data_IF_200281178048
#
_entry.id   IF_200281178048
#
_cell.length_a   1.000
_cell.length_b   1.000
_cell.length_c   1.000
_cell.angle_alpha   90.00
_cell.angle_beta   90.00
_cell.angle_gamma   90.00
#
_symmetry.space_group_name_H-M   'P 1'
#
loop_
_entity.id
_entity.type
_entity.pdbx_description
1 polymer ?
#
# COMPACT_ATOMS: atom_id res chain seq x y z
N UNK A 1 -1.45 44.09 31.64
CA UNK A 1 -2.33 42.15 31.60
C UNK A 1 -2.75 41.61 30.32
N UNK A 2 -1.60 41.09 29.01
CA UNK A 2 -1.21 40.11 28.15
C UNK A 2 -0.63 39.35 28.10
N UNK A 3 -1.41 38.26 27.83
CA UNK A 3 -0.69 37.34 27.16
C UNK A 3 -1.88 36.29 26.96
N UNK A 4 -2.77 36.36 26.14
CA UNK A 4 -3.75 35.28 25.42
C UNK A 4 -3.16 34.85 24.73
N UNK A 5 -1.63 34.25 24.42
CA UNK A 5 -1.30 33.53 23.30
C UNK A 5 -2.10 32.35 23.01
N UNK A 6 -3.30 32.80 22.13
CA UNK A 6 -4.21 31.59 21.31
C UNK A 6 -2.93 30.52 20.71
N UNK A 7 -2.54 29.19 21.36
CA UNK A 7 -2.29 28.59 20.66
C UNK A 7 -3.13 27.52 19.90
N UNK A 8 -3.12 28.07 18.29
CA UNK A 8 -4.14 27.50 17.48
C UNK A 8 -4.19 25.93 17.40
N UNK A 9 -5.36 25.38 18.43
CA UNK A 9 -5.14 24.05 18.40
C UNK A 9 -5.13 23.18 16.97
N UNK A 10 -3.62 23.31 16.73
CA UNK A 10 -3.62 22.30 15.88
C UNK A 10 -4.47 20.35 15.33
N UNK A 11 -5.11 20.36 15.34
CA UNK A 11 -6.44 19.22 15.20
C UNK A 11 -6.00 18.29 14.20
N UNK A 12 -5.05 18.66 13.06
CA UNK A 12 -4.76 17.95 11.86
C UNK A 12 -3.48 17.16 12.75
N UNK A 13 -2.35 17.49 13.25
CA UNK A 13 -1.25 17.40 13.98
C UNK A 13 -1.84 15.61 15.19
N UNK A 14 -2.96 16.75 16.18
CA UNK A 14 -3.30 15.57 16.80
C UNK A 14 -3.51 14.38 16.06
N UNK A 15 -4.90 14.52 15.00
CA UNK A 15 -5.10 13.55 14.09
C UNK A 15 -4.08 12.23 13.67
N UNK A 16 -3.04 13.42 13.53
CA UNK A 16 -2.33 12.03 12.56
C UNK A 16 -1.75 11.77 13.44
N UNK A 17 -1.47 12.20 14.65
CA UNK A 17 -0.20 11.68 16.08
C UNK A 17 -0.93 10.43 16.12
N UNK A 18 -2.30 10.35 16.35
CA UNK A 18 -3.51 10.04 17.02
C UNK A 18 -3.43 8.54 15.95
N UNK A 19 -3.40 8.53 14.48
CA UNK A 19 -4.06 7.62 13.46
C UNK A 19 -2.71 6.77 13.54
N UNK A 20 -1.40 7.48 13.95
CA UNK A 20 0.13 6.75 13.97
C UNK A 20 0.63 5.99 15.30
N UNK A 21 -0.49 6.11 16.11
CA UNK A 21 -0.54 5.61 17.07
C UNK A 21 -1.47 4.11 17.01
N UNK A 22 -2.39 4.19 15.96
CA UNK A 22 -3.34 3.45 15.87
C UNK A 22 -2.45 2.30 15.21
N UNK A 23 -2.41 2.76 13.89
CA UNK A 23 -1.47 1.96 12.78
C UNK A 23 -0.02 0.91 13.36
N UNK A 24 0.92 1.91 14.21
CA UNK A 24 1.61 0.75 15.15
C UNK A 24 0.98 0.15 15.95
N UNK A 25 0.15 0.20 16.70
CA UNK A 25 -0.07 -0.78 17.99
C UNK A 25 -1.83 -1.37 17.82
N UNK A 26 -2.14 -1.19 16.87
CA UNK A 26 -3.31 -2.32 16.12
C UNK A 26 -5.11 -1.49 16.18
N UNK A 27 -5.74 -2.10 15.85
CA UNK A 27 -7.12 -1.39 15.66
C UNK A 27 -7.90 -0.67 16.69
N UNK A 28 -7.13 0.03 18.28
CA UNK A 28 -8.00 0.12 19.21
C UNK A 28 -9.11 1.25 18.97
N UNK A 29 -10.35 0.89 18.91
CA UNK A 29 -11.44 2.00 19.02
C UNK A 29 -11.42 3.37 19.68
N UNK A 30 -11.09 2.99 21.05
CA UNK A 30 -10.70 4.23 21.84
C UNK A 30 -9.65 5.25 20.80
N UNK A 31 -8.57 4.51 20.41
CA UNK A 31 -7.52 5.62 19.64
C UNK A 31 -8.17 5.95 18.39
N UNK A 32 -8.63 5.43 17.58
CA UNK A 32 -9.47 5.74 16.66
C UNK A 32 -10.97 6.70 16.67
N UNK A 33 -11.47 6.70 17.67
CA UNK A 33 -12.37 8.17 17.87
C UNK A 33 -11.91 9.14 18.17
N UNK A 34 -10.48 9.30 18.89
CA UNK A 34 -9.69 10.53 18.60
C UNK A 34 -9.26 11.04 17.80
N UNK A 35 -9.15 9.93 16.25
CA UNK A 35 -8.49 10.53 14.98
C UNK A 35 -9.64 11.07 14.37
N UNK A 36 -11.01 10.20 14.65
CA UNK A 36 -11.83 11.04 13.72
C UNK A 36 -12.35 12.30 14.46
N UNK A 37 -12.31 12.55 15.54
CA UNK A 37 -12.92 13.41 16.22
C UNK A 37 -11.92 14.96 16.18
N UNK A 38 -10.68 14.81 15.93
CA UNK A 38 -10.06 15.46 15.65
C UNK A 38 -9.63 15.68 14.71
N UNK A 39 -10.34 14.95 12.88
CA UNK A 39 -10.13 15.70 11.73
C UNK A 39 -11.21 16.20 11.44
N UNK A 40 -12.84 15.77 12.46
CA UNK A 40 -14.00 16.59 12.15
C UNK A 40 -13.90 17.81 13.24
N UNK A 41 -13.26 18.49 14.05
CA UNK A 41 -12.93 19.41 14.56
C UNK A 41 -11.93 20.33 13.59
N UNK A 42 -11.03 19.88 13.10
CA UNK A 42 -10.15 20.36 12.18
C UNK A 42 -10.68 21.32 11.02
N UNK A 43 -11.99 19.90 10.60
CA UNK A 43 -12.99 20.63 9.36
C UNK A 43 -14.17 21.48 9.61
N UNK A 44 -14.43 21.24 10.93
CA UNK A 44 -15.39 22.52 11.14
C UNK A 44 -14.62 23.92 11.50
N UNK A 45 -13.30 24.12 11.52
CA UNK A 45 -12.91 25.19 11.19
C UNK A 45 -12.13 25.85 10.13
N UNK A 46 -11.77 24.82 9.12
CA UNK A 46 -11.74 24.70 7.93
C UNK A 46 -12.20 23.63 6.60
N UNK A 47 -13.35 24.14 6.80
CA UNK A 47 -14.29 23.28 6.11
C UNK A 47 -14.08 22.39 4.28
N UNK A 48 -12.97 23.58 3.52
CA UNK A 48 -12.54 22.85 2.26
C UNK A 48 -10.95 22.57 2.57
N UNK A 49 -10.42 22.55 3.65
CA UNK A 49 -9.08 21.68 3.42
C UNK A 49 -9.42 19.93 3.17
N UNK A 50 -8.17 19.96 2.38
CA UNK A 50 -8.27 19.18 1.47
C UNK A 50 -7.72 17.63 2.08
N UNK A 51 -6.48 18.36 3.24
CA UNK A 51 -5.72 17.20 3.90
C UNK A 51 -6.70 16.56 4.80
N UNK A 52 -7.35 17.16 5.37
CA UNK A 52 -8.69 16.84 6.48
C UNK A 52 -9.70 15.79 6.25
N UNK A 53 -10.32 16.15 4.73
CA UNK A 53 -11.35 14.97 3.99
C UNK A 53 -10.44 13.96 3.59
N UNK A 54 -8.88 14.29 3.08
CA UNK A 54 -8.55 13.00 3.12
C UNK A 54 -8.00 12.11 4.24
N UNK A 55 -7.45 12.69 5.10
CA UNK A 55 -7.29 11.64 6.55
C UNK A 55 -8.48 11.41 7.11
N UNK A 56 -9.52 11.96 7.42
CA UNK A 56 -10.73 11.36 7.87
C UNK A 56 -11.42 10.60 6.24
N UNK A 57 -11.30 10.56 5.17
CA UNK A 57 -11.85 9.54 4.61
C UNK A 57 -10.87 8.42 4.89
N UNK A 58 -9.20 8.42 4.42
CA UNK A 58 -8.37 7.06 5.07
C UNK A 58 -8.73 6.51 6.11
N UNK A 59 -8.92 7.78 7.50
CA UNK A 59 -9.62 6.56 8.61
C UNK A 59 -10.65 6.03 8.70
N UNK A 60 -11.73 6.67 7.94
CA UNK A 60 -12.93 5.74 7.86
C UNK A 60 -13.16 4.45 7.34
N UNK A 61 -11.67 4.56 5.90
CA UNK A 61 -11.69 3.31 5.19
C UNK A 61 -10.43 2.16 5.79
N UNK A 62 -9.86 2.86 6.66
CA UNK A 62 -9.08 1.96 7.84
C UNK A 62 -9.96 1.12 8.98
N UNK A 63 -11.18 1.76 9.30
CA UNK A 63 -12.67 1.18 10.16
C UNK A 63 -13.62 0.56 9.07
N UNK A 64 -13.66 -0.07 7.88
CA UNK A 64 -14.66 0.13 6.85
C UNK A 64 -15.65 0.80 6.95
N UNK A 65 -15.73 2.05 7.42
CA UNK A 65 -17.03 2.93 7.21
C UNK A 65 -17.07 3.22 5.53
N UNK A 66 -17.29 2.32 4.71
CA UNK A 66 -16.90 2.42 3.34
C UNK A 66 -17.89 3.88 2.96
N UNK A 67 -19.10 4.04 3.24
CA UNK A 67 -19.81 5.08 2.50
C UNK A 67 -19.08 6.73 3.27
N UNK A 68 -18.79 6.59 4.15
CA UNK A 68 -18.08 7.65 4.88
C UNK A 68 -16.93 8.07 4.35
N UNK A 69 -15.84 7.14 3.95
CA UNK A 69 -14.60 7.23 3.93
C UNK A 69 -14.84 7.99 1.89
N UNK A 70 -15.63 7.12 1.39
CA UNK A 70 -16.00 7.18 0.04
C UNK A 70 -16.42 8.48 -0.18
N UNK A 71 -17.50 8.81 0.72
CA UNK A 71 -17.84 10.90 0.90
C UNK A 71 -16.73 11.43 1.38
N UNK A 72 -15.75 11.44 1.88
CA UNK A 72 -15.06 12.66 2.03
C UNK A 72 -13.80 12.32 1.32
N UNK A 73 -13.62 11.32 0.66
CA UNK A 73 -12.49 10.82 -0.66
C UNK A 73 -13.41 11.73 -1.93
N UNK A 74 -14.80 11.56 -2.15
CA UNK A 74 -15.55 12.33 -3.28
C UNK A 74 -14.80 13.90 -2.95
N UNK A 75 -15.41 14.80 -1.44
CA UNK A 75 -15.57 15.78 -1.44
C UNK A 75 -13.90 16.78 -1.70
N UNK A 76 -12.89 15.57 -1.64
CA UNK A 76 -11.65 15.80 -1.40
C UNK A 76 -11.22 16.04 -2.65
N UNK A 77 -11.62 15.50 -3.55
CA UNK A 77 -11.17 15.10 -5.05
C UNK A 77 -11.87 15.97 -5.95
N UNK A 78 -13.27 16.72 -5.20
CA UNK A 78 -14.02 17.89 -5.66
C UNK A 78 -12.76 19.52 -5.51
N UNK A 79 -12.24 19.42 -4.30
CA UNK A 79 -11.43 20.17 -4.15
C UNK A 79 -10.01 19.97 -5.03
N UNK A 80 -9.29 18.79 -5.20
CA UNK A 80 -8.25 18.29 -5.83
C UNK A 80 -8.68 17.48 -6.82
N UNK A 81 -9.05 17.72 -7.97
CA UNK A 81 -9.56 16.80 -8.91
C UNK A 81 -7.95 15.93 -9.50
N UNK A 82 -8.15 14.70 -9.80
CA UNK A 82 -7.23 14.25 -10.71
C UNK A 82 -6.84 14.29 -12.23
N UNK A 83 -6.08 14.24 -12.64
CA UNK A 83 -5.91 14.48 -14.04
C UNK A 83 -6.09 12.57 -14.10
N UNK A 84 -7.21 12.09 -15.19
CA UNK A 84 -7.22 11.18 -16.09
C UNK A 84 -6.29 11.15 -16.86
N UNK A 85 -5.60 9.54 -17.25
CA UNK A 85 -4.24 9.02 -18.28
C UNK A 85 -4.76 9.53 -19.49
N UNK A 86 -4.01 9.91 -20.22
CA UNK A 86 -3.98 10.56 -21.19
C UNK A 86 -2.48 8.86 -22.18
N UNK A 87 -2.70 8.52 -23.61
CA UNK A 87 -1.80 7.86 -23.73
C UNK A 87 -0.14 8.09 -23.05
N UNK A 88 0.46 8.95 -23.14
CA UNK A 88 1.68 8.85 -23.02
C UNK A 88 1.68 8.80 -21.00
N UNK A 89 0.29 8.93 -20.14
CA UNK A 89 0.69 8.28 -19.30
C UNK A 89 0.57 6.65 -19.39
N UNK A 90 0.15 5.71 -19.98
CA UNK A 90 -0.50 4.90 -19.94
C UNK A 90 1.04 4.44 -20.89
N UNK A 91 1.24 4.64 -21.52
CA UNK A 91 2.91 3.97 -22.12
C UNK A 91 4.16 4.28 -20.70
N UNK A 92 3.62 5.24 -19.68
CA UNK A 92 4.64 5.82 -18.85
C UNK A 92 4.78 4.35 -17.94
N UNK A 93 3.42 4.36 -17.69
CA UNK A 93 3.43 3.32 -16.54
C UNK A 93 3.55 1.88 -16.89
N UNK A 94 3.29 1.70 -18.15
CA UNK A 94 3.80 0.83 -19.00
C UNK A 94 5.29 0.28 -19.03
N UNK A 95 6.10 1.65 -19.29
CA UNK A 95 7.40 2.09 -19.34
C UNK A 95 8.43 0.46 -18.12
N UNK A 96 7.47 1.30 -16.64
CA UNK A 96 8.08 1.36 -15.64
C UNK A 96 7.32 0.37 -15.08
N UNK A 97 6.42 -0.46 -15.49
CA UNK A 97 5.77 -1.43 -14.84
C UNK A 97 6.86 -2.23 -14.19
N UNK A 98 6.88 -2.71 -13.35
CA UNK A 98 8.03 -3.96 -12.56
C UNK A 98 7.46 -5.08 -13.35
N UNK A 99 8.50 -5.91 -12.82
CA UNK A 99 8.37 -7.60 -13.05
C UNK A 99 7.89 -8.29 -11.71
N UNK A 100 7.03 -9.05 -11.69
CA UNK A 100 6.19 -9.57 -9.96
C UNK A 100 6.93 -11.03 -10.62
N UNK A 101 7.42 -11.70 -9.43
CA UNK A 101 7.79 -13.04 -9.08
C UNK A 101 7.32 -13.73 -7.98
N UNK A 102 6.42 -14.68 -7.97
CA UNK A 102 6.03 -15.28 -6.90
C UNK A 102 6.34 -16.28 -6.78
N UNK A 103 6.35 -17.52 -5.55
CA UNK A 103 6.12 -18.44 -5.29
C UNK A 103 5.93 -19.43 -6.43
N UNK A 104 6.00 -20.52 -7.24
CA UNK A 104 5.48 -21.43 -7.78
C UNK A 104 3.85 -22.13 -7.16
N UNK A 105 4.02 -22.16 -5.77
CA UNK A 105 3.30 -22.30 -4.71
C UNK A 105 1.87 -21.55 -4.01
N UNK A 106 2.65 -20.37 -5.16
CA UNK A 106 1.10 -19.20 -4.99
C UNK A 106 -0.32 -18.89 -5.02
N UNK A 107 -0.91 -19.63 -4.45
CA UNK A 107 -2.42 -20.10 -4.28
C UNK A 107 -3.45 -18.43 -4.86
N UNK A 108 -3.35 -17.50 -4.59
CA UNK A 108 -3.91 -16.34 -4.78
C UNK A 108 -3.51 -15.45 -5.98
N UNK A 109 -4.29 -15.41 -6.74
CA UNK A 109 -4.08 -15.02 -7.95
C UNK A 109 -4.24 -13.06 -7.60
N UNK A 110 -3.10 -12.72 -8.83
CA UNK A 110 -3.26 -10.75 -8.73
C UNK A 110 -4.47 -10.74 -9.43
N UNK A 111 -5.50 -10.19 -8.87
CA UNK A 111 -6.99 -9.54 -8.96
C UNK A 111 -7.04 -8.05 -10.26
N UNK A 112 -6.38 -7.55 -9.28
CA UNK A 112 -6.14 -5.89 -10.25
C UNK A 112 -4.68 -5.29 -9.89
N UNK A 113 -4.58 -4.10 -10.51
CA UNK A 113 -3.26 -3.48 -10.76
C UNK A 113 -4.15 -1.53 -10.98
N UNK A 114 -3.53 -1.05 -10.35
CA UNK A 114 -3.76 0.76 -10.38
C UNK A 114 -2.45 1.01 -10.15
N UNK A 115 -2.30 1.78 -11.40
CA UNK A 115 -0.75 2.68 -11.62
C UNK A 115 -0.82 4.40 -11.04
N UNK A 116 -1.18 4.84 -10.24
CA UNK A 116 -1.29 6.52 -9.86
C UNK A 116 0.22 6.85 -10.05
N UNK A 117 0.23 7.76 -11.17
CA UNK A 117 1.38 8.15 -11.33
C UNK A 117 0.97 9.81 -10.22
N UNK A 118 2.34 10.36 -9.53
CA UNK A 118 2.31 11.30 -9.00
C UNK A 118 2.42 13.01 -10.11
N UNK A 119 1.88 13.49 -9.90
CA UNK A 119 1.68 15.01 -10.68
C UNK A 119 2.53 15.79 -10.94
N UNK A 120 3.73 15.60 -9.55
CA UNK A 120 5.26 16.99 -9.74
C UNK A 120 5.87 15.43 -9.51
N UNK A 121 6.71 14.79 -8.54
CA UNK A 121 7.58 13.79 -8.55
C UNK A 121 7.23 12.80 -9.64
N UNK A 122 8.84 12.29 -9.51
CA UNK A 122 8.61 11.31 -10.90
C UNK A 122 8.76 9.82 -10.41
N UNK A 123 6.96 9.49 -10.10
CA UNK A 123 7.38 8.32 -9.42
C UNK A 123 5.55 7.90 -9.23
N UNK A 124 5.95 6.47 -9.58
CA UNK A 124 4.71 6.10 -10.26
C UNK A 124 4.52 4.75 -8.63
N UNK A 125 3.21 5.22 -8.48
CA UNK A 125 2.61 3.67 -7.43
C UNK A 125 1.85 2.52 -8.04
N UNK A 126 2.15 1.48 -8.03
CA UNK A 126 1.66 0.46 -8.62
C UNK A 126 1.08 -0.43 -7.74
N UNK A 127 -0.10 -0.10 -7.32
CA UNK A 127 -0.92 -0.88 -6.17
C UNK A 127 -1.58 -2.40 -7.06
N UNK A 128 -1.04 -3.70 -5.99
CA UNK A 128 -1.29 -4.40 -6.35
C UNK A 128 -2.51 -4.80 -5.57
N UNK A 129 -3.90 -6.01 -5.96
CA UNK A 129 -4.61 -6.44 -5.20
C UNK A 129 -4.57 -7.80 -5.48
N UNK A 130 -4.53 -8.36 -4.27
CA UNK A 130 -4.17 -9.96 -4.37
C UNK A 130 -5.76 -10.66 -4.15
N UNK A 131 -5.95 -12.02 -4.48
CA UNK A 131 -7.37 -12.74 -4.01
C UNK A 131 -7.46 -12.34 -2.71
N UNK A 132 -6.39 -12.77 -1.62
CA UNK A 132 -6.95 -12.64 -0.49
C UNK A 132 -5.19 -12.90 0.24
N UNK A 133 -5.47 -12.18 1.75
CA UNK A 133 -4.11 -13.31 2.73
C UNK A 133 -4.80 -13.92 3.46
N UNK A 134 -3.37 -15.13 3.30
CA UNK A 134 -3.90 -16.63 3.87
C UNK A 134 -3.88 -16.62 5.34
N UNK A 135 -3.85 -15.77 5.89
CA UNK A 135 -3.85 -15.20 7.47
C UNK A 135 -5.31 -14.71 7.97
N UNK A 136 -5.72 -14.25 7.18
CA UNK A 136 -6.98 -13.44 6.93
C UNK A 136 -8.66 -14.08 6.78
N UNK A 137 -8.69 -14.93 6.68
CA UNK A 137 -9.91 -15.99 5.52
C UNK A 137 -11.62 -14.75 5.82
N UNK A 138 -11.80 -14.67 7.25
CA UNK A 138 -12.95 -13.68 7.64
C UNK A 138 -12.86 -12.37 8.13
N UNK A 139 -11.88 -11.36 7.43
CA UNK A 139 -11.65 -10.45 7.56
C UNK A 139 -12.92 -9.12 6.99
N UNK A 140 -13.51 -9.83 6.14
CA UNK A 140 -14.24 -9.56 4.71
C UNK A 140 -13.63 -8.10 4.22
N UNK A 141 -12.21 -8.70 4.06
CA UNK A 141 -11.27 -7.99 2.75
C UNK A 141 -10.97 -8.56 1.38
N UNK A 142 -11.91 -8.30 0.76
CA UNK A 142 -11.84 -9.14 -0.57
C UNK A 142 -10.86 -8.73 -1.35
N UNK A 143 -10.16 -8.32 -1.05
CA UNK A 143 -8.86 -8.57 -1.31
C UNK A 143 -7.78 -8.04 -0.50
N UNK A 144 -6.39 -8.48 -0.94
CA UNK A 144 -5.06 -8.43 0.23
C UNK A 144 -4.60 -6.62 -0.79
N UNK A 145 -3.79 -5.63 -0.33
CA UNK A 145 -3.51 -5.00 -0.95
C UNK A 145 -2.11 -4.51 -1.07
N UNK A 146 -1.29 -4.34 -1.80
CA UNK A 146 0.39 -4.27 -1.65
C UNK A 146 0.89 -2.95 -2.74
N UNK A 147 1.74 -2.48 -2.01
CA UNK A 147 2.36 -1.12 -2.97
C UNK A 147 3.89 -1.36 -3.22
N UNK A 148 4.24 -1.32 -4.35
CA UNK A 148 5.66 -1.24 -5.28
C UNK A 148 5.78 0.68 -5.53
N UNK A 149 6.69 1.26 -5.29
CA UNK A 149 6.97 2.40 -6.12
C UNK A 149 7.93 1.97 -7.08
N UNK A 150 8.14 3.05 -8.07
CA UNK A 150 9.47 3.28 -9.01
C UNK A 150 9.56 4.74 -8.93
N UNK A 151 10.96 5.18 -9.01
CA UNK A 151 11.19 6.39 -9.01
C UNK A 151 11.73 6.45 -9.95
N UNK A 152 11.79 7.47 -11.38
CA UNK A 152 12.40 7.60 -12.24
C UNK A 152 12.76 8.64 -12.61
N UNK A 153 13.80 9.29 -13.86
CA UNK A 153 14.49 10.41 -14.64
C UNK A 153 13.78 10.22 -16.04
N UNK A 154 12.63 10.78 -16.26
CA UNK A 154 12.03 11.40 -17.24
C UNK A 154 13.40 11.86 -18.42
N UNK A 155 14.17 12.21 -18.43
CA UNK A 155 15.37 12.74 -19.60
C UNK A 155 15.72 11.32 -19.44
N UNK A 156 16.58 11.26 -18.97
CA UNK A 156 17.73 9.94 -19.22
C UNK A 156 16.75 8.76 -19.26
N UNK A 157 15.86 8.31 -18.99
CA UNK A 157 14.97 7.20 -19.00
C UNK A 157 15.41 6.20 -17.94
N UNK A 158 15.84 6.36 -16.98
CA UNK A 158 16.67 5.47 -15.89
C UNK A 158 15.37 5.46 -14.55
N UNK A 159 15.68 4.21 -14.14
CA UNK A 159 14.91 4.11 -12.83
C UNK A 159 16.22 4.68 -11.68
N UNK A 160 15.50 5.76 -10.81
CA UNK A 160 16.41 6.49 -10.19
C UNK A 160 15.90 5.54 -8.33
N UNK A 161 14.60 5.22 -7.90
CA UNK A 161 14.63 4.49 -6.60
C UNK A 161 13.61 3.31 -6.78
N UNK A 162 13.73 2.29 -6.08
CA UNK A 162 12.77 0.87 -6.04
C UNK A 162 11.90 1.07 -4.66
N UNK A 163 11.20 0.94 -4.26
CA UNK A 163 10.27 1.23 -2.73
C UNK A 163 9.23 -0.14 -2.87
N UNK A 164 9.27 -0.76 -2.19
CA UNK A 164 8.38 -1.96 -1.80
C UNK A 164 7.60 -1.45 -0.54
N UNK A 165 6.45 -1.73 0.01
CA UNK A 165 6.11 -2.14 0.79
C UNK A 165 6.01 -3.98 1.64
N UNK A 166 6.61 -3.78 2.44
CA UNK A 166 6.79 -5.08 3.60
C UNK A 166 6.06 -5.16 4.65
N UNK A 167 4.74 -5.08 4.62
CA UNK A 167 4.45 -5.53 6.08
C UNK A 167 5.01 -4.06 7.31
N UNK A 168 4.43 -3.31 6.30
CA UNK A 168 4.22 -2.00 7.17
C UNK A 168 5.70 -0.97 7.47
N UNK A 169 6.97 -2.16 6.48
CA UNK A 169 8.01 -1.68 6.58
C UNK A 169 8.29 -1.07 4.67
N UNK A 170 9.08 -0.02 4.65
CA UNK A 170 9.28 0.17 3.24
C UNK A 170 10.53 0.06 2.82
N UNK A 171 10.96 -0.69 1.96
CA UNK A 171 12.11 -1.18 2.13
C UNK A 171 12.56 -0.81 -0.01
N UNK A 172 13.82 -0.23 0.53
CA UNK A 172 14.67 -0.36 -0.95
C UNK A 172 16.20 -0.78 -1.14
N UNK A 173 16.67 -0.97 -1.89
CA UNK A 173 18.06 -1.52 -2.65
C UNK A 173 18.53 -0.75 -3.82
N UNK A 174 19.69 -0.57 -3.72
CA UNK A 174 20.20 0.55 -5.03
C UNK A 174 20.41 -1.38 -5.86
N UNK A 175 20.67 -2.91 -6.09
CA UNK A 175 20.34 -3.63 -6.29
C UNK A 175 19.16 -3.69 -7.33
N UNK A 176 18.31 -3.41 -6.89
CA UNK A 176 16.78 -3.17 -7.24
C UNK A 176 16.88 -2.21 -8.50
N UNK A 177 17.66 -1.23 -7.96
CA UNK A 177 17.62 -0.30 -8.96
C UNK A 177 18.53 -0.33 -10.32
N UNK A 178 19.89 -1.26 -10.05
CA UNK A 178 20.14 -1.36 -11.20
C UNK A 178 19.50 -2.46 -11.84
N UNK A 179 18.91 -3.72 -11.44
CA UNK A 179 18.56 -4.48 -11.93
C UNK A 179 17.33 -3.86 -12.64
N UNK A 180 16.52 -2.82 -12.73
CA UNK A 180 15.78 -2.26 -13.31
C UNK A 180 16.56 -1.79 -14.34
N UNK A 181 17.44 -1.06 -14.25
CA UNK A 181 17.92 -0.37 -15.32
C UNK A 181 18.92 -1.45 -16.38
N UNK A 182 18.93 -2.73 -16.16
CA UNK A 182 19.47 -3.67 -16.65
C UNK A 182 18.12 -4.39 -17.82
N UNK A 183 16.87 -4.21 -17.61
CA UNK A 183 16.32 -4.74 -17.80
C UNK A 183 14.93 -3.99 -18.23
N UNK A 184 14.80 -3.05 -19.10
CA UNK A 184 14.58 -1.88 -19.67
C UNK A 184 13.48 -1.30 -18.93
N UNK A 185 13.96 -0.79 -17.63
CA UNK A 185 13.39 -0.11 -16.97
C UNK A 185 12.30 -0.72 -16.13
N UNK A 186 12.71 -1.85 -15.82
CA UNK A 186 11.51 -2.74 -14.95
C UNK A 186 11.94 -3.79 -13.86
N UNK A 187 11.93 -2.90 -12.64
CA UNK A 187 12.34 -3.58 -11.55
C UNK A 187 11.85 -4.94 -11.51
N UNK A 188 12.74 -6.28 -10.59
CA UNK A 188 12.40 -7.29 -10.21
C UNK A 188 11.59 -6.96 -9.07
N UNK A 189 10.42 -7.18 -8.92
CA UNK A 189 9.45 -7.44 -7.08
C UNK A 189 9.26 -8.87 -6.81
N UNK A 190 10.08 -9.03 -5.98
CA UNK A 190 9.58 -10.75 -5.46
C UNK A 190 8.25 -10.31 -4.34
N UNK A 191 7.44 -11.36 -3.83
CA UNK A 191 5.79 -11.21 -3.65
C UNK A 191 6.46 -12.62 -2.86
N UNK A 192 5.99 -12.42 -1.39
CA UNK A 192 5.64 -13.37 -0.40
C UNK A 192 4.61 -14.20 -0.57
N UNK A 193 4.68 -15.62 -0.76
CA UNK A 193 3.70 -16.34 -0.21
C UNK A 193 2.60 -16.44 0.24
N UNK A 194 1.22 -16.15 -0.08
CA UNK A 194 0.24 -16.34 1.27
C UNK A 194 -0.30 -15.12 1.66
N UNK A 195 0.94 -14.02 2.03
CA UNK A 195 1.11 -12.42 2.72
C UNK A 195 1.05 -11.71 2.12
N UNK A 196 1.61 -11.93 0.96
CA UNK A 196 2.12 -10.84 -0.22
C UNK A 196 2.97 -9.60 -0.30
N UNK A 197 3.20 -9.36 0.90
CA UNK A 197 4.53 -8.74 1.07
C UNK A 197 5.85 -8.43 0.14
N UNK A 198 5.97 -7.21 -0.07
CA UNK A 198 6.78 -7.09 -1.53
C UNK A 198 7.82 -7.09 -1.48
N UNK A 199 9.00 -7.46 -1.41
CA UNK A 199 10.46 -7.46 -1.70
C UNK A 199 11.18 -7.27 -2.92
N UNK A 200 12.04 -5.85 -2.90
CA UNK A 200 13.27 -5.68 -3.48
C UNK A 200 14.39 -6.39 -4.28
N UNK A 201 15.06 -6.72 -5.00
CA UNK A 201 16.13 -7.35 -5.13
C UNK A 201 17.65 -6.98 -4.35
N UNK A 202 17.66 -8.03 -3.54
CA UNK A 202 18.70 -7.78 -2.46
C UNK A 202 18.09 -7.46 -1.57
N UNK A 203 16.88 -8.13 -1.22
CA UNK A 203 15.96 -8.21 0.07
C UNK A 203 16.71 -8.64 1.71
N UNK A 204 17.48 -9.53 0.91
CA UNK A 204 18.56 -10.37 2.22
C UNK A 204 18.76 -10.05 3.06
N UNK A 205 19.75 -8.88 2.84
CA UNK A 205 20.50 -7.88 3.15
C UNK A 205 19.46 -6.77 4.27
N UNK A 206 18.73 -6.84 4.18
CA UNK A 206 17.70 -5.80 4.72
C UNK A 206 17.26 -6.30 6.46
N UNK A 207 16.94 -5.85 7.30
CA UNK A 207 16.22 -5.85 8.52
C UNK A 207 15.07 -4.57 8.80
N UNK A 208 13.80 -5.66 8.19
CA UNK A 208 12.52 -4.43 7.87
C UNK A 208 12.26 -4.16 8.99
N UNK A 209 11.93 -3.10 9.37
CA UNK A 209 11.70 -2.09 10.21
C UNK A 209 10.48 -1.05 10.00
N UNK A 210 9.31 -0.91 10.61
CA UNK A 210 8.33 0.09 9.96
C UNK A 210 8.60 1.22 11.25
N UNK A 211 8.69 2.45 10.03
CA UNK A 211 9.19 4.18 10.61
C UNK A 211 7.58 4.71 11.18
N UNK A 212 7.25 5.43 12.25
CA UNK A 212 6.24 5.81 12.88
C UNK A 212 6.80 7.64 12.94
N UNK A 213 7.14 8.01 12.28
CA UNK A 213 7.53 9.44 12.50
C UNK A 213 6.76 10.48 13.27
N UNK A 214 5.37 10.65 13.31
CA UNK A 214 4.98 11.36 14.35
C UNK A 214 4.88 10.85 15.86
N UNK A 215 4.95 9.77 16.42
CA UNK A 215 5.22 9.19 17.27
C UNK A 215 6.48 8.62 17.98
N UNK A 216 7.81 9.30 16.77
CA UNK A 216 9.09 8.68 17.37
C UNK A 216 9.08 7.20 17.27
N UNK A 217 8.48 6.61 16.78
CA UNK A 217 8.56 4.93 16.93
C UNK A 217 8.81 3.99 15.62
N UNK A 218 10.31 2.90 16.23
CA UNK A 218 10.67 2.19 15.15
C UNK A 218 10.01 0.82 15.84
N UNK A 219 9.55 0.13 14.70
CA UNK A 219 8.57 -1.25 15.42
C UNK A 219 9.77 -2.66 14.42
N UNK A 220 10.26 -3.40 14.71
CA UNK A 220 11.18 -4.58 13.90
C UNK A 220 9.76 -5.41 13.57
N UNK A 221 10.13 -5.93 12.31
CA UNK A 221 8.53 -6.44 11.72
C UNK A 221 9.65 -7.86 11.43
N UNK A 222 8.44 -8.73 11.46
CA UNK A 222 9.58 -10.06 11.12
C UNK A 222 10.03 -10.33 9.66
N UNK A 223 10.94 -11.00 9.53
CA UNK A 223 11.93 -11.34 8.45
C UNK A 223 11.78 -12.66 8.03
N UNK A 224 11.82 -12.44 6.56
CA UNK A 224 11.42 -13.79 5.79
C UNK A 224 11.87 -15.09 6.13
N UNK A 225 12.80 -15.20 6.87
CA UNK A 225 12.99 -16.79 8.00
C UNK A 225 12.02 -17.11 8.91
N UNK A 226 11.79 -15.86 9.62
CA UNK A 226 10.62 -15.83 10.64
C UNK A 226 9.14 -16.49 10.39
N UNK A 227 9.13 -15.61 9.21
CA UNK A 227 7.50 -15.51 8.08
C UNK A 227 7.89 -17.06 7.93
N UNK A 228 8.52 -17.82 6.98
CA UNK A 228 8.90 -18.63 6.87
C UNK A 228 8.80 -20.02 7.98
N UNK A 229 9.35 -19.96 9.27
CA UNK A 229 8.72 -20.91 10.43
C UNK A 229 7.75 -20.98 10.56
N UNK A 230 6.81 -19.32 10.86
CA UNK A 230 5.28 -19.84 10.89
C UNK A 230 4.12 -20.33 10.18
N UNK A 231 4.79 -19.69 8.93
CA UNK A 231 3.75 -20.38 7.33
C UNK A 231 4.53 -21.64 6.92
N UNK A 232 5.23 -22.43 7.45
CA UNK A 232 5.46 -23.58 7.21
C UNK A 232 4.74 -24.60 8.29
N UNK A 233 4.70 -24.02 9.44
CA UNK A 233 3.67 -24.70 10.95
C UNK A 233 2.39 -24.52 10.44
N UNK A 234 1.48 -23.73 10.80
CA UNK A 234 0.74 -23.21 10.42
C UNK A 234 0.15 -22.14 9.85
N UNK A 235 -0.50 -21.92 8.80
CA UNK A 235 -1.24 -20.34 9.00
C UNK A 235 -2.55 -20.27 9.94
N UNK A 236 -2.51 -18.83 10.41
CA UNK A 236 -3.30 -18.42 11.24
C UNK A 236 -4.46 -19.05 12.10
N UNK A 237 -5.59 -19.17 10.99
CA UNK A 237 -6.78 -19.60 11.13
C UNK A 237 -7.43 -20.78 10.03
N UNK A 238 -6.44 -22.53 10.45
CA UNK A 238 -6.61 -23.00 8.99
C UNK A 238 -7.34 -23.78 9.04
N UNK A 239 -8.36 -23.86 9.66
CA UNK A 239 -9.91 -24.47 10.35
C UNK A 239 -11.21 -23.75 9.77
N UNK A 240 -10.69 -22.11 9.15
CA UNK A 240 -12.04 -20.98 9.25
C UNK A 240 -12.40 -21.68 7.73
N UNK A 241 -14.13 -21.50 8.37
CA UNK A 241 -14.87 -22.29 7.07
C UNK A 241 -14.88 -21.49 5.85
N UNK A 242 -14.50 -20.24 5.74
CA UNK A 242 -14.27 -19.49 3.87
C UNK A 242 -12.44 -19.94 3.48
N UNK A 243 -11.99 -20.75 4.70
CA UNK A 243 -10.40 -20.96 4.20
C UNK A 243 -10.52 -22.30 4.26
N UNK A 244 -11.31 -23.01 3.72
CA UNK A 244 -11.78 -24.76 3.70
C UNK A 244 -10.76 -25.39 2.81
N UNK A 245 -10.86 -24.67 1.47
CA UNK A 245 -9.90 -24.89 0.44
C UNK A 245 -8.38 -24.30 0.50
N UNK A 246 -8.06 -23.52 1.15
CA UNK A 246 -6.75 -23.01 1.45
C UNK A 246 -5.74 -23.76 1.65
N UNK A 247 -4.50 -23.67 1.27
CA UNK A 247 -3.07 -23.70 1.66
C UNK A 247 -3.32 -23.88 3.50
N UNK A 248 -3.18 -24.76 4.10
CA UNK A 248 -3.20 -24.73 5.90
C UNK A 248 -1.39 -24.07 6.38
N UNK A 249 -0.57 -24.48 5.18
CA UNK A 249 0.74 -24.14 5.52
C UNK A 249 1.91 -23.71 4.52
N UNK A 250 2.79 -23.45 4.23
CA UNK A 250 3.66 -23.77 3.00
C UNK A 250 4.17 -24.92 3.17
N UNK A 251 4.54 -25.35 1.95
CA UNK A 251 5.57 -27.06 1.85
C UNK A 251 6.42 -27.04 1.44
N UNK A 252 7.28 -26.88 1.98
CA UNK A 252 8.90 -27.30 0.82
C UNK A 252 9.84 -26.72 1.83
N UNK A 253 11.21 -26.57 1.82
CA UNK A 253 11.73 -26.13 2.41
C UNK A 253 12.12 -24.55 2.62
N UNK A 254 13.07 -23.83 3.09
CA UNK A 254 12.73 -21.99 2.82
C UNK A 254 13.36 -21.57 1.78
N UNK A 255 14.23 -22.46 1.23
CA UNK A 255 14.86 -22.43 0.00
C UNK A 255 13.44 -22.15 -1.38
N UNK A 256 12.61 -23.14 -1.42
CA UNK A 256 11.50 -23.25 -2.09
C UNK A 256 11.15 -21.98 -1.97
N UNK A 257 10.80 -21.61 -0.60
CA UNK A 257 9.86 -20.38 -0.18
C UNK A 257 10.37 -19.58 -0.90
N UNK A 258 11.67 -19.23 -1.02
CA UNK A 258 11.96 -18.07 -1.36
C UNK A 258 12.61 -17.98 -2.85
N UNK A 259 12.05 -19.09 -3.75
CA UNK A 259 12.39 -19.27 -4.82
C UNK A 259 11.96 -18.53 -5.74
N UNK A 260 10.73 -17.50 -5.68
CA UNK A 260 10.19 -16.83 -6.83
C UNK A 260 10.67 -17.10 -7.86
N UNK A 261 10.12 -17.95 -8.60
CA UNK A 261 10.42 -18.38 -10.17
C UNK A 261 9.02 -18.27 -10.95
N UNK A 262 7.68 -18.28 -10.73
CA UNK A 262 6.48 -18.15 -11.44
C UNK A 262 6.68 -16.39 -11.80
N UNK A 263 6.50 -15.86 -12.72
CA UNK A 263 6.57 -14.57 -13.27
C UNK A 263 5.22 -13.99 -13.42
N UNK A 264 4.97 -13.20 -13.40
CA UNK A 264 2.98 -12.34 -13.41
C UNK A 264 3.50 -11.31 -14.73
N UNK A 265 2.87 -11.31 -15.42
CA UNK A 265 3.46 -10.04 -16.51
C UNK A 265 2.45 -8.44 -15.97
N UNK A 266 2.93 -8.32 -15.47
CA UNK A 266 1.94 -6.47 -14.96
C UNK A 266 1.27 -6.11 -16.38
N UNK A 267 1.67 -5.76 -17.11
CA UNK A 267 1.68 -4.78 -18.26
C UNK A 267 0.25 -5.59 -18.91
N UNK A 268 0.24 -7.05 -18.89
CA UNK A 268 -1.04 -7.11 -19.38
C UNK A 268 -2.50 -6.68 -18.88
N UNK A 269 -2.24 -6.46 -17.09
CA UNK A 269 -3.18 -5.62 -16.35
C UNK A 269 -3.17 -3.80 -17.18
N UNK A 270 -2.24 -3.50 -17.51
CA UNK A 270 -2.46 -2.10 -17.45
C UNK A 270 -3.08 -2.04 -18.69
N UNK A 271 -2.87 -3.14 -20.11
CA UNK A 271 -3.07 -2.94 -21.12
C UNK A 271 -4.49 -3.01 -21.72
N UNK A 272 -5.10 -4.40 -20.63
CA UNK A 272 -6.65 -4.67 -20.21
C UNK A 272 -7.53 -4.07 -19.65
N UNK A 273 -7.15 -3.10 -18.49
CA UNK A 273 -7.82 -2.66 -17.75
C UNK A 273 -7.69 -0.95 -17.37
N UNK A 274 -6.44 -0.49 -17.85
CA UNK A 274 -6.23 0.69 -18.49
C UNK A 274 -5.99 1.57 -16.95
N UNK A 275 -6.16 0.87 -15.81
CA UNK A 275 -6.58 1.41 -14.72
C UNK A 275 -4.89 2.54 -14.03
N UNK A 276 -4.88 3.66 -14.65
CA UNK A 276 -3.87 4.67 -14.34
C UNK A 276 -4.49 6.14 -14.92
N UNK A 277 -4.34 6.40 -13.68
CA UNK A 277 -4.26 7.87 -13.39
C UNK A 277 -3.35 8.82 -12.60
N UNK A 278 -3.52 10.26 -12.48
CA UNK A 278 -2.50 11.33 -11.80
C UNK A 278 -3.17 12.02 -10.95
N UNK A 279 -3.09 11.18 -9.80
CA UNK A 279 -3.02 12.30 -8.77
C UNK A 279 -1.99 12.16 -7.10
N UNK A 280 -1.86 12.92 -5.86
CA UNK A 280 -1.32 12.68 -5.18
C UNK A 280 -2.29 11.88 -4.06
N UNK A 281 -3.52 11.19 -3.94
CA UNK A 281 -4.20 10.98 -3.12
C UNK A 281 -5.03 9.58 -3.38
N UNK A 282 -3.74 8.45 -4.06
CA UNK A 282 -3.72 6.92 -4.35
C UNK A 282 -5.23 6.20 -3.76
N UNK A 283 -5.22 6.17 -2.23
CA UNK A 283 -6.55 5.50 -2.00
C UNK A 283 -7.76 6.26 -2.38
N UNK A 284 -7.43 7.26 -2.63
CA UNK A 284 -9.03 8.11 -2.65
C UNK A 284 -9.38 8.13 -4.33
N UNK A 285 -8.23 8.27 -5.28
CA UNK A 285 -8.60 7.83 -6.41
C UNK A 285 -8.94 6.39 -6.85
N UNK A 286 -8.08 5.40 -6.61
CA UNK A 286 -8.46 3.89 -6.61
C UNK A 286 -9.59 3.92 -5.85
N UNK A 287 -10.28 4.29 -4.83
CA UNK A 287 -11.94 4.39 -4.35
C UNK A 287 -12.96 4.69 -5.04
N UNK A 288 -12.86 5.56 -5.96
CA UNK A 288 -13.63 6.49 -6.24
C UNK A 288 -13.66 6.33 -8.09
N UNK A 289 -12.47 5.66 -8.61
CA UNK A 289 -12.53 5.63 -10.10
C UNK A 289 -11.98 4.35 -11.07
N UNK A 290 -12.28 3.25 -9.73
CA UNK A 290 -11.64 1.82 -10.05
C UNK A 290 -12.14 0.68 -9.56
N UNK A 291 -11.90 0.85 -8.72
CA UNK A 291 -12.02 -0.71 -7.50
C UNK A 291 -13.82 -0.92 -7.07
N UNK A 292 -14.48 -1.72 -7.38
CA UNK A 292 -15.88 -1.41 -7.20
C UNK A 292 -16.20 -2.67 -5.51
N UNK A 293 -14.78 -2.73 -5.36
CA UNK A 293 -14.81 -4.11 -4.25
C UNK A 293 -13.83 -2.90 -2.87
N UNK A 294 -13.95 -3.23 -1.42
CA UNK A 294 -13.06 -2.92 -0.66
C UNK A 294 -12.09 -3.51 -0.68
N UNK A 295 -10.69 -2.58 0.06
CA UNK A 295 -9.22 -3.23 0.03
C UNK A 295 -8.82 -2.43 1.05
N UNK A 296 -7.55 -2.75 2.27
CA UNK A 296 -7.28 -2.89 3.24
C UNK A 296 -6.29 -1.27 2.52
N UNK A 297 -6.45 -0.01 2.95
CA UNK A 297 -5.84 1.19 2.58
C UNK A 297 -4.61 1.38 3.26
N UNK A 298 -3.31 1.48 2.11
CA UNK A 298 -1.65 1.54 2.96
C UNK A 298 -1.75 2.96 2.77
N UNK A 299 -1.00 3.73 3.88
CA UNK A 299 -0.29 4.95 4.58
C UNK A 299 0.59 5.14 2.88
N UNK A 300 0.48 6.61 2.14
CA UNK A 300 1.02 6.58 1.13
C UNK A 300 1.66 7.75 1.16
N UNK A 301 3.21 8.07 1.42
CA UNK A 301 3.98 9.24 1.92
C UNK A 301 4.16 9.88 0.65
#
# INVERSE_FOLDING_TARGET
RIKGRNMTENYFEKGDRALSIYEAYGRNPLVFNKVIENYKKGLKLHPKNILYHYSLGYAYHLMRRLMEASMEYEIMLKLNPPRLALDDDLKLADRYAPRLFVNPKEFFKLKDLVAVIHPKKPIIAYNLFWEDDIDYPGDNDPSDHEVVWIEFNKKKVEVTGVYTYFHKAILSTEEAVKDANLHNQRARINVQWGEHGSLPLGWEKLHPEALFEKISKRIKIKDMPQRYRELNKSVKNPNHPLAKDWPKKFTGSYKDFISFSKYIELRKFLKKKKMVITSKWPNAVINRYFLSYNYFPKTVA
#
